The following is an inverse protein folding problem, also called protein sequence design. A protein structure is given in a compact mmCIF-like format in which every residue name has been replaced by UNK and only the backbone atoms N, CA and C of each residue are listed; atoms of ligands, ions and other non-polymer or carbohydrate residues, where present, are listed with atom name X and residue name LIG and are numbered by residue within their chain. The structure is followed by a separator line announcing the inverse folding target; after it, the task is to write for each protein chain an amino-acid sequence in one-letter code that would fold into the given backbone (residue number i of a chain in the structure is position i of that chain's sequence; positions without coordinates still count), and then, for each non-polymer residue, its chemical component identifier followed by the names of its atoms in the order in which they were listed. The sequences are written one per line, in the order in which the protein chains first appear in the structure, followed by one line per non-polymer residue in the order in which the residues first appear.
data_IF_054655617622
#
_entry.id   IF_054655617622
#
_cell.length_a   1.000
_cell.length_b   1.000
_cell.length_c   1.000
_cell.angle_alpha   90.00
_cell.angle_beta   90.00
_cell.angle_gamma   90.00
#
_symmetry.space_group_name_H-M   'P 1'
#
loop_
_entity.id
_entity.type
_entity.pdbx_description
1 polymer ?
#
# COMPACT_ATOMS: atom_id res chain seq x y z
N UNK A 1 -21.04 -12.37 0.02
CA UNK A 1 -21.33 -10.94 -0.01
C UNK A 1 -22.97 -10.92 0.77
N UNK A 2 -23.64 -11.43 0.22
CA UNK A 2 -25.26 -11.52 0.23
C UNK A 2 -25.40 -11.47 1.92
N UNK A 3 -25.19 -12.88 2.53
CA UNK A 3 -25.19 -12.91 4.01
C UNK A 3 -24.56 -11.52 4.84
N UNK A 4 -23.45 -11.11 4.49
CA UNK A 4 -23.07 -10.46 5.43
C UNK A 4 -23.87 -8.85 5.23
N UNK A 5 -24.62 -9.13 3.93
CA UNK A 5 -25.21 -7.28 3.74
C UNK A 5 -26.74 -7.71 4.63
N UNK A 6 -27.10 -8.74 4.35
CA UNK A 6 -28.55 -9.39 5.30
C UNK A 6 -28.10 -8.98 7.01
N UNK A 7 -27.03 -9.39 7.77
CA UNK A 7 -26.40 -9.50 8.85
C UNK A 7 -26.58 -8.17 9.48
N UNK A 8 -26.08 -6.96 8.23
CA UNK A 8 -26.39 -5.48 8.85
C UNK A 8 -27.14 -5.35 8.86
N UNK A 9 -28.33 -5.31 7.51
CA UNK A 9 -29.56 -5.05 7.59
C UNK A 9 -30.54 -5.52 8.60
N UNK A 10 -30.25 -6.50 9.08
CA UNK A 10 -30.80 -6.99 10.57
C UNK A 10 -30.67 -6.49 11.40
N UNK A 11 -29.79 -5.60 11.74
CA UNK A 11 -28.50 -4.87 12.82
C UNK A 11 -28.10 -5.67 13.80
N UNK A 12 -27.88 -7.59 13.69
CA UNK A 12 -27.09 -8.25 13.68
C UNK A 12 -25.77 -8.39 13.64
N UNK A 13 -24.93 -7.95 14.35
CA UNK A 13 -23.30 -8.39 13.69
C UNK A 13 -22.53 -7.22 13.14
N UNK A 14 -23.68 -5.95 13.39
CA UNK A 14 -23.22 -4.52 12.38
C UNK A 14 -22.26 -4.58 12.17
N UNK A 15 -21.30 -4.24 13.27
CA UNK A 15 -20.08 -3.76 13.20
C UNK A 15 -18.51 -4.83 12.52
N UNK A 16 -18.98 -6.28 12.42
CA UNK A 16 -18.43 -7.44 11.91
C UNK A 16 -18.85 -7.52 10.36
N UNK A 17 -20.11 -7.79 10.14
CA UNK A 17 -20.62 -7.65 8.68
C UNK A 17 -20.13 -5.98 8.17
N UNK A 18 -20.22 -5.05 8.02
CA UNK A 18 -19.65 -3.65 8.08
C UNK A 18 -18.09 -4.23 7.53
N UNK A 19 -17.34 -4.31 8.63
CA UNK A 19 -15.68 -4.70 8.46
C UNK A 19 -15.75 -5.94 7.37
N UNK A 20 -16.60 -6.84 7.16
CA UNK A 20 -16.17 -7.72 6.17
C UNK A 20 -16.12 -7.23 4.60
N UNK A 21 -17.80 -6.33 4.51
CA UNK A 21 -17.76 -5.63 3.53
C UNK A 21 -16.87 -4.77 3.17
N UNK A 22 -16.13 -4.00 3.61
CA UNK A 22 -15.43 -2.71 3.61
C UNK A 22 -14.21 -3.59 3.09
N UNK A 23 -13.54 -4.66 3.66
CA UNK A 23 -12.43 -5.32 3.85
C UNK A 23 -11.97 -6.01 2.41
N UNK A 24 -13.06 -6.73 2.06
CA UNK A 24 -13.42 -7.46 0.75
C UNK A 24 -14.00 -7.12 -0.80
N UNK A 25 -13.70 -5.21 -0.25
CA UNK A 25 -14.31 -4.88 -1.73
C UNK A 25 -13.57 -3.56 -1.57
N UNK A 26 -13.72 -2.78 -2.60
CA UNK A 26 -12.96 -1.66 -2.69
C UNK A 26 -14.14 -0.24 -2.69
N UNK A 27 -15.11 -0.29 -2.22
CA UNK A 27 -16.40 0.26 -2.05
C UNK A 27 -16.51 0.89 -0.55
N UNK A 28 -16.44 1.62 -0.33
CA UNK A 28 -17.15 2.54 0.94
C UNK A 28 -18.75 3.11 1.29
N UNK A 29 -19.49 2.47 1.03
CA UNK A 29 -20.69 2.90 1.69
C UNK A 29 -20.95 2.69 2.95
N UNK A 30 -22.07 3.94 3.64
CA UNK A 30 -22.57 3.95 4.93
C UNK A 30 -23.54 3.42 5.54
N UNK A 31 -24.55 2.77 4.47
CA UNK A 31 -25.42 2.42 5.11
C UNK A 31 -25.90 0.78 4.13
N UNK A 32 -26.20 0.10 5.06
CA UNK A 32 -26.65 -1.85 4.21
C UNK A 32 -27.57 -0.95 2.95
N UNK A 33 -28.48 -0.35 2.94
CA UNK A 33 -29.50 0.00 1.86
C UNK A 33 -28.68 0.28 0.55
N UNK A 34 -27.36 1.07 0.76
CA UNK A 34 -26.08 1.01 -0.12
C UNK A 34 -25.53 0.07 -0.78
N UNK A 35 -25.10 -0.62 0.32
CA UNK A 35 -24.60 -2.28 0.19
C UNK A 35 -25.02 -3.08 -1.11
N UNK A 36 -26.65 -3.06 -0.91
CA UNK A 36 -27.93 -4.14 -1.13
C UNK A 36 -27.93 -3.60 -2.86
N UNK A 37 -27.90 -2.49 -2.67
CA UNK A 37 -28.57 -2.10 -3.90
C UNK A 37 -26.76 -1.94 -4.79
N UNK A 38 -25.86 -2.08 -4.52
CA UNK A 38 -24.82 -1.91 -5.34
C UNK A 38 -24.29 -3.64 -5.58
N UNK A 39 -24.82 -3.93 -4.38
CA UNK A 39 -24.41 -5.95 -4.64
C UNK A 39 -25.50 -6.61 -5.82
N UNK A 40 -27.04 -5.93 -5.73
CA UNK A 40 -27.90 -6.41 -6.97
C UNK A 40 -27.39 -5.77 -8.10
N UNK A 41 -26.83 -4.46 -8.48
CA UNK A 41 -26.69 -4.21 -9.87
C UNK A 41 -25.49 -4.79 -10.31
N UNK A 42 -24.19 -5.70 -9.25
CA UNK A 42 -23.30 -6.04 -9.87
C UNK A 42 -22.99 -7.67 -9.73
N UNK A 43 -24.08 -8.29 -9.04
CA UNK A 43 -23.97 -9.69 -8.18
C UNK A 43 -23.61 -11.13 -9.89
N UNK A 44 -23.74 -10.32 -10.88
CA UNK A 44 -23.71 -11.26 -12.11
C UNK A 44 -22.62 -11.06 -12.52
N UNK A 45 -21.89 -9.69 -12.23
CA UNK A 45 -20.24 -9.28 -12.50
C UNK A 45 -19.51 -9.40 -11.48
N UNK A 46 -19.73 -9.92 -10.09
CA UNK A 46 -18.73 -10.07 -9.32
C UNK A 46 -17.82 -11.34 -9.65
N UNK A 47 -16.54 -11.13 -9.88
CA UNK A 47 -15.25 -12.04 -9.01
C UNK A 47 -14.77 -12.08 -8.30
N UNK A 48 -14.11 -12.88 -7.36
CA UNK A 48 -13.62 -12.50 -6.18
C UNK A 48 -11.68 -13.16 -7.20
N UNK A 49 -10.87 -12.09 -6.10
CA UNK A 49 -9.53 -12.08 -6.57
C UNK A 49 -8.16 -12.82 -5.69
N UNK A 50 -7.50 -13.22 -5.26
CA UNK A 50 -6.47 -13.38 -4.82
C UNK A 50 -5.48 -12.81 -5.24
N UNK A 51 -5.16 -12.41 -6.88
CA UNK A 51 -4.00 -11.91 -7.27
C UNK A 51 -3.82 -9.47 -6.67
N UNK A 52 -5.04 -8.98 -6.21
CA UNK A 52 -4.87 -7.99 -5.48
C UNK A 52 -4.98 -8.07 -4.24
N UNK A 53 -5.28 -8.81 -3.14
CA UNK A 53 -5.17 -9.08 -2.20
C UNK A 53 -6.53 -9.12 -1.69
N UNK A 54 -7.43 -10.44 -1.98
CA UNK A 54 -8.69 -11.27 -1.44
C UNK A 54 -9.94 -10.66 -1.54
N UNK A 55 -10.01 -10.04 -2.69
CA UNK A 55 -10.93 -8.56 -3.07
C UNK A 55 -12.21 -9.12 -3.94
N UNK A 56 -13.76 -8.97 -3.73
CA UNK A 56 -14.45 -9.19 -4.94
C UNK A 56 -14.76 -7.67 -5.62
N UNK A 57 -13.74 -7.68 -6.76
CA UNK A 57 -14.15 -6.86 -7.90
C UNK A 57 -15.85 -6.90 -9.01
N UNK A 58 -15.87 -6.08 -9.59
CA UNK A 58 -17.11 -6.10 -10.83
C UNK A 58 -16.46 -6.10 -12.06
N UNK A 59 -16.37 -7.10 -12.57
CA UNK A 59 -15.78 -6.97 -14.42
C UNK A 59 -16.62 -5.75 -14.70
N UNK A 60 -16.05 -5.30 -15.47
CA UNK A 60 -16.45 -4.03 -15.83
C UNK A 60 -15.83 -4.32 -17.63
N UNK A 61 -15.65 -5.23 -18.55
CA UNK A 61 -14.68 -4.95 -19.50
C UNK A 61 -16.19 -4.59 -20.53
N UNK A 62 -17.25 -4.47 -20.20
CA UNK A 62 -18.03 -4.76 -21.61
C UNK A 62 -19.19 -3.17 -21.23
N UNK A 63 -19.18 -2.61 -19.90
CA UNK A 63 -20.08 -1.10 -19.62
C UNK A 63 -18.92 -0.59 -18.64
N UNK A 64 -19.21 1.16 -19.40
CA UNK A 64 -19.33 2.21 -17.96
C UNK A 64 -20.21 1.65 -17.31
N UNK A 65 -19.96 1.69 -16.18
CA UNK A 65 -20.72 1.30 -14.87
C UNK A 65 -21.46 2.90 -14.33
N UNK A 66 -21.98 3.32 -14.09
CA UNK A 66 -23.01 4.97 -13.85
C UNK A 66 -22.57 5.14 -11.86
N UNK A 67 -21.58 5.95 -11.53
CA UNK A 67 -21.73 5.63 -10.05
C UNK A 67 -20.78 5.03 -8.91
N UNK A 68 -19.36 5.16 -9.74
CA UNK A 68 -18.43 4.54 -9.10
C UNK A 68 -17.31 5.44 -9.51
N UNK A 69 -16.75 6.19 -8.60
CA UNK A 69 -15.88 7.34 -8.85
C UNK A 69 -14.48 6.65 -8.92
N UNK A 70 -14.64 4.83 -8.84
CA UNK A 70 -13.28 4.53 -8.98
C UNK A 70 -13.10 4.06 -10.19
N UNK A 71 -12.01 5.06 -10.71
CA UNK A 71 -11.54 5.11 -12.34
C UNK A 71 -10.35 4.06 -11.85
N UNK A 72 -10.57 2.59 -11.98
CA UNK A 72 -9.63 1.62 -12.65
C UNK A 72 -9.19 1.94 -13.68
N UNK A 73 -7.63 2.86 -13.32
CA UNK A 73 -6.78 2.68 -14.49
C UNK A 73 -7.00 1.64 -15.49
N UNK A 74 -7.16 1.48 -16.16
CA UNK A 74 -7.35 0.41 -17.40
C UNK A 74 -5.47 0.38 -17.48
N UNK A 75 -4.98 -0.74 -17.38
CA UNK A 75 -3.94 -1.22 -17.62
C UNK A 75 -4.26 -0.90 -19.65
N UNK A 76 -3.30 0.44 -19.73
CA UNK A 76 -3.30 0.33 -21.27
C UNK A 76 -3.52 -0.21 -22.98
N UNK A 77 -4.22 0.05 -23.50
CA UNK A 77 -3.91 0.65 -24.93
C UNK A 77 -2.33 0.93 -24.68
N UNK A 78 -1.76 0.53 -25.76
CA UNK A 78 -0.66 0.99 -26.45
C UNK A 78 -0.54 2.53 -26.96
N UNK A 79 -0.39 3.32 -26.09
CA UNK A 79 -0.59 4.97 -27.08
C UNK A 79 0.50 5.34 -26.91
N UNK A 80 1.33 5.63 -27.44
CA UNK A 80 2.90 6.56 -27.60
C UNK A 80 3.15 7.29 -26.87
N UNK A 81 4.06 6.88 -25.99
CA UNK A 81 4.86 7.62 -24.82
C UNK A 81 5.30 8.95 -25.12
N UNK A 82 4.48 10.04 -24.72
CA UNK A 82 4.90 11.13 -24.98
C UNK A 82 6.79 11.28 -23.99
N UNK A 83 7.76 12.11 -24.91
CA UNK A 83 8.86 12.33 -24.73
C UNK A 83 9.21 12.75 -22.94
N UNK A 84 9.44 12.16 -21.97
CA UNK A 84 10.89 12.52 -20.98
C UNK A 84 9.62 13.14 -20.16
N UNK A 85 8.81 12.46 -19.38
CA UNK A 85 8.08 13.47 -18.03
C UNK A 85 9.54 13.15 -17.32
N UNK A 86 10.22 14.12 -16.96
CA UNK A 86 11.20 14.01 -15.95
C UNK A 86 10.60 13.53 -14.57
N UNK A 87 10.66 12.30 -14.18
CA UNK A 87 10.84 11.92 -12.47
C UNK A 87 10.60 12.94 -10.78
N UNK A 88 9.75 13.80 -11.54
CA UNK A 88 9.85 14.54 -10.36
C UNK A 88 9.81 13.69 -9.10
N UNK A 89 10.82 14.17 -7.94
CA UNK A 89 10.63 13.87 -6.58
C UNK A 89 9.45 14.24 -6.34
N UNK A 90 8.08 13.50 -6.13
CA UNK A 90 7.28 13.67 -5.27
C UNK A 90 7.11 13.08 -3.85
N UNK A 91 8.04 14.37 -3.33
CA UNK A 91 8.07 14.46 -2.13
C UNK A 91 6.57 14.53 -1.08
N UNK A 92 5.68 13.91 -1.04
CA UNK A 92 4.33 13.93 -0.66
C UNK A 92 4.76 14.09 1.35
N UNK A 93 5.03 15.64 1.53
CA UNK A 93 6.13 15.64 2.56
C UNK A 93 4.74 15.07 4.12
N UNK A 94 3.24 15.57 3.42
CA UNK A 94 1.92 15.77 4.54
C UNK A 94 1.19 14.67 4.18
N UNK A 95 0.95 13.72 5.57
CA UNK A 95 0.27 12.78 6.01
C UNK A 95 -1.49 13.42 6.51
N UNK A 96 -2.37 12.84 6.01
CA UNK A 96 -3.65 12.40 6.00
C UNK A 96 -4.39 11.36 6.69
N UNK A 97 -5.85 11.11 6.60
CA UNK A 97 -6.10 9.79 6.98
C UNK A 97 -6.27 9.31 5.58
N UNK A 98 -6.77 10.09 4.41
CA UNK A 98 -6.49 9.48 3.21
C UNK A 98 -5.39 8.99 2.24
N UNK A 99 -4.42 9.37 2.89
CA UNK A 99 -3.06 9.00 2.16
C UNK A 99 -1.81 9.04 3.85
N UNK A 100 -2.20 7.86 4.94
CA UNK A 100 -1.34 8.26 5.59
C UNK A 100 -0.28 7.38 5.90
N UNK A 101 0.60 7.57 4.72
CA UNK A 101 1.99 6.98 4.45
C UNK A 101 2.67 7.80 3.35
N UNK A 102 3.42 8.45 4.28
CA UNK A 102 4.24 9.68 3.23
C UNK A 102 5.94 8.81 3.41
N UNK A 103 6.54 8.83 1.89
CA UNK A 103 7.61 8.19 1.66
C UNK A 103 8.86 8.97 0.79
N UNK A 104 9.95 9.37 1.67
CA UNK A 104 11.17 10.16 0.67
C UNK A 104 11.98 9.15 1.16
N UNK A 105 12.83 8.63 -0.39
CA UNK A 105 14.35 8.79 -0.39
C UNK A 105 15.36 9.42 -0.92
N UNK A 106 16.75 9.62 -0.53
CA UNK A 106 17.62 10.31 -0.80
C UNK A 106 19.36 9.55 -0.43
N UNK A 107 20.16 9.89 -1.43
CA UNK A 107 21.63 9.27 -1.17
C UNK A 107 22.21 10.59 -0.10
N UNK A 108 23.03 9.94 0.66
CA UNK A 108 24.07 11.03 1.07
C UNK A 108 25.72 10.59 1.14
N UNK A 109 26.56 11.13 0.64
CA UNK A 109 27.97 10.54 0.63
C UNK A 109 28.29 10.44 1.79
N UNK A 110 28.71 9.42 2.16
CA UNK A 110 30.02 9.20 2.95
C UNK A 110 31.56 9.36 2.96
N UNK A 111 32.32 9.46 4.18
CA UNK A 111 33.39 9.52 4.29
C UNK A 111 34.29 7.97 3.69
N UNK A 112 35.13 8.52 2.66
CA UNK A 112 35.21 6.90 2.77
C UNK A 112 34.81 6.49 0.96
N UNK A 113 33.98 7.41 0.10
CA UNK A 113 33.84 7.45 -0.91
C UNK A 113 32.34 6.59 -1.30
N UNK A 114 31.61 5.29 -0.52
CA UNK A 114 30.87 4.90 -0.33
C UNK A 114 29.28 6.02 -0.25
N UNK A 115 28.20 5.59 -0.10
CA UNK A 115 27.40 6.55 0.01
C UNK A 115 26.29 5.56 0.54
N UNK A 116 24.90 6.35 1.19
CA UNK A 116 24.24 6.24 1.79
C UNK A 116 22.78 6.50 1.34
N UNK A 117 22.17 5.27 1.37
CA UNK A 117 20.73 5.71 1.07
C UNK A 117 19.80 5.44 2.03
N UNK A 118 19.06 6.93 2.27
CA UNK A 118 18.20 7.09 3.88
C UNK A 118 16.74 6.76 2.98
N UNK A 119 16.27 6.59 3.46
CA UNK A 119 14.64 6.16 3.13
C UNK A 119 14.03 6.31 4.32
N UNK A 120 12.77 7.45 4.62
CA UNK A 120 12.18 8.03 5.18
C UNK A 120 10.63 7.56 5.07
N UNK A 121 10.01 6.93 6.22
CA UNK A 121 8.55 6.31 5.61
C UNK A 121 7.91 7.50 7.35
N UNK A 122 7.02 8.04 7.19
CA UNK A 122 5.93 9.10 7.55
C UNK A 122 4.71 8.70 7.69
N UNK A 123 4.06 8.44 8.75
CA UNK A 123 3.29 7.42 8.95
C UNK A 123 2.24 8.62 9.58
N UNK A 124 0.61 8.97 9.53
CA UNK A 124 -0.25 9.53 10.36
C UNK A 124 -0.52 8.91 11.76
N UNK A 125 -0.69 9.98 12.24
CA UNK A 125 -0.90 9.41 14.22
C UNK A 125 -2.22 8.85 13.78
N UNK A 126 -2.25 7.76 14.52
CA UNK A 126 -3.26 7.40 14.49
C UNK A 126 -3.21 5.68 13.73
N UNK A 127 -2.23 6.04 12.99
CA UNK A 127 -1.54 4.63 11.76
C UNK A 127 -0.40 3.94 11.79
N UNK A 128 -0.27 2.78 11.33
CA UNK A 128 1.10 1.69 11.42
C UNK A 128 1.12 0.77 10.24
N UNK A 129 2.32 0.32 9.93
CA UNK A 129 2.63 -0.46 8.90
C UNK A 129 3.41 -1.40 9.88
N UNK A 130 3.24 -2.39 8.76
CA UNK A 130 4.10 -4.17 9.79
C UNK A 130 5.26 -3.93 9.68
N UNK A 131 5.83 -4.28 10.62
CA UNK A 131 7.66 -3.96 10.75
C UNK A 131 7.89 -5.87 10.90
N UNK A 132 6.92 -6.56 11.45
CA UNK A 132 7.46 -8.26 11.06
C UNK A 132 5.49 -8.36 11.31
N UNK A 133 5.03 -9.62 10.61
CA UNK A 133 3.80 -10.03 11.17
C UNK A 133 4.03 -11.44 11.43
N UNK A 134 3.39 -11.84 12.65
CA UNK A 134 3.52 -13.20 13.29
C UNK A 134 2.17 -13.95 12.03
N UNK A 135 3.49 -15.73 12.19
CA UNK A 135 2.70 -16.51 11.20
C UNK A 135 0.70 -16.23 11.35
N UNK A 136 0.22 -16.33 12.41
CA UNK A 136 -0.82 -16.37 12.46
C UNK A 136 -1.95 -14.65 12.43
N UNK A 137 -1.20 -14.16 11.96
CA UNK A 137 -1.83 -12.81 11.59
C UNK A 137 -1.70 -12.92 10.41
N UNK A 138 -3.12 -11.97 9.63
CA UNK A 138 -3.41 -11.68 7.70
C UNK A 138 -3.20 -10.66 7.48
N UNK A 139 -2.03 -10.18 7.78
CA UNK A 139 -1.27 -8.74 7.68
C UNK A 139 -0.02 -9.05 6.91
N UNK A 140 0.06 -7.92 6.06
CA UNK A 140 1.40 -7.61 5.02
C UNK A 140 3.05 -6.93 5.68
N UNK A 141 4.01 -7.53 5.78
CA UNK A 141 4.82 -7.11 6.32
C UNK A 141 5.44 -5.92 5.33
N UNK A 142 6.13 -5.04 6.18
CA UNK A 142 6.61 -3.62 5.26
C UNK A 142 7.81 -4.34 4.54
N UNK A 143 8.10 -4.07 2.92
CA UNK A 143 9.39 -4.67 2.55
C UNK A 143 9.87 -3.54 1.79
N UNK A 144 11.28 -3.50 1.68
CA UNK A 144 12.03 -2.12 1.34
C UNK A 144 13.41 -3.00 -0.09
N UNK A 145 12.51 -2.96 -0.94
CA UNK A 145 13.63 -3.36 -1.98
C UNK A 145 14.30 -2.12 -3.02
N UNK A 146 15.54 -2.14 -3.10
CA UNK A 146 16.52 -1.41 -3.91
C UNK A 146 16.73 -1.84 -5.14
N UNK A 147 15.99 -1.30 -5.69
CA UNK A 147 17.00 -1.55 -7.35
C UNK A 147 18.16 -0.54 -7.89
N UNK A 148 19.13 -1.82 -7.56
CA UNK A 148 20.56 -0.72 -7.71
C UNK A 148 20.88 -1.21 -9.63
N UNK A 149 21.47 -0.02 -10.32
CA UNK A 149 21.86 -0.35 -11.66
C UNK A 149 23.34 -1.52 -11.94
N UNK A 150 23.63 -1.46 -12.54
CA UNK A 150 25.10 -2.16 -13.12
C UNK A 150 25.99 -1.37 -12.27
N UNK A 151 27.41 -1.80 -11.37
CA UNK A 151 28.16 -1.19 -11.34
C UNK A 151 28.09 -0.48 -9.73
N UNK A 152 26.83 -0.49 -8.90
CA UNK A 152 26.52 -0.19 -7.70
C UNK A 152 26.22 -1.71 -6.83
N UNK A 153 26.88 -1.99 -5.86
CA UNK A 153 26.85 -3.22 -5.31
C UNK A 153 26.43 -2.57 -3.40
N UNK A 154 25.43 -3.03 -2.98
CA UNK A 154 25.01 -3.20 -1.39
C UNK A 154 26.11 -3.12 -0.46
N UNK A 155 26.41 -2.44 0.16
CA UNK A 155 27.52 -2.92 1.72
C UNK A 155 26.71 -3.03 2.59
N UNK A 156 26.95 -3.99 3.19
CA UNK A 156 26.19 -4.46 4.35
C UNK A 156 24.51 -5.09 4.38
N UNK A 157 24.32 -5.38 5.18
CA UNK A 157 22.32 -5.32 5.26
C UNK A 157 21.95 -3.93 5.77
N UNK A 158 20.10 -4.08 4.94
CA UNK A 158 19.67 -3.02 5.53
C UNK A 158 19.46 -2.82 6.67
N UNK A 159 19.54 -1.69 7.23
CA UNK A 159 19.33 -1.43 8.52
C UNK A 159 17.95 -0.98 8.47
N UNK A 160 17.20 -1.77 9.48
CA UNK A 160 15.90 -1.61 9.14
C UNK A 160 15.55 -0.92 11.07
N UNK A 161 14.87 0.03 11.25
CA UNK A 161 14.44 0.64 12.39
C UNK A 161 13.53 -0.80 13.35
N UNK A 162 13.80 0.17 14.80
CA UNK A 162 13.23 -0.59 15.95
C UNK A 162 11.92 -0.70 15.56
N UNK A 163 10.80 -1.52 15.74
CA UNK A 163 9.59 -1.21 15.80
C UNK A 163 8.85 -1.92 17.01
N UNK A 164 7.53 -1.31 17.28
CA UNK A 164 6.75 -1.58 18.15
C UNK A 164 5.81 -2.86 18.69
N UNK A 165 5.85 -3.81 19.81
CA UNK A 165 4.92 -4.97 19.82
C UNK A 165 3.70 -4.29 19.77
N UNK A 166 2.84 -5.61 18.44
CA UNK A 166 1.56 -4.73 18.19
C UNK A 166 0.75 -5.60 18.85
N UNK A 167 0.89 -6.97 18.90
CA UNK A 167 -0.13 -8.04 19.93
C UNK A 167 0.57 -9.06 20.49
N UNK A 168 0.04 -9.78 21.45
CA UNK A 168 0.98 -11.02 22.04
C UNK A 168 1.30 -12.29 21.07
N UNK A 169 0.66 -12.40 19.96
CA UNK A 169 1.55 -13.08 18.84
C UNK A 169 2.76 -12.80 18.59
N UNK A 170 3.15 -11.67 18.51
CA UNK A 170 4.48 -11.13 18.28
C UNK A 170 4.65 -10.67 16.96
N UNK A 171 3.45 -9.94 16.16
CA UNK A 171 3.43 -8.95 15.36
C UNK A 171 4.16 -7.76 16.04
N UNK A 172 4.90 -6.74 15.32
CA UNK A 172 5.85 -5.66 14.80
C UNK A 172 5.12 -4.83 14.10
N UNK A 173 5.50 -3.42 15.13
CA UNK A 173 4.65 -2.51 13.90
C UNK A 173 5.75 -1.29 13.90
N UNK A 174 5.44 -0.30 13.19
CA UNK A 174 6.20 0.89 12.86
C UNK A 174 4.83 2.04 12.61
N UNK A 175 5.30 2.34 13.58
CA UNK A 175 4.35 4.20 13.53
C UNK A 175 5.03 5.59 13.60
N UNK A 176 4.32 6.74 13.36
CA UNK A 176 5.41 8.14 13.21
C UNK A 176 6.04 7.84 12.45
N UNK A 177 7.74 8.07 12.53
CA UNK A 177 8.68 8.56 11.42
C UNK A 177 9.68 7.03 11.54
N UNK A 178 9.95 6.41 10.77
CA UNK A 178 11.03 5.18 10.87
C UNK A 178 11.89 5.84 9.45
N UNK A 179 13.07 5.27 9.67
CA UNK A 179 14.46 5.53 8.57
C UNK A 179 15.17 4.09 8.93
N UNK A 180 15.10 3.64 7.36
CA UNK A 180 16.05 2.96 6.38
C UNK A 180 17.12 3.10 6.01
N UNK A 181 18.23 2.47 6.02
CA UNK A 181 19.47 2.61 5.92
C UNK A 181 20.02 1.75 4.72
N UNK A 182 21.00 2.09 3.93
CA UNK A 182 21.26 1.14 2.85
C UNK A 182 22.44 2.06 2.46
N UNK A 183 24.03 1.18 3.01
CA UNK A 183 24.63 1.78 2.27
C UNK A 183 25.23 1.03 0.94
N UNK A 184 25.89 1.73 0.09
CA UNK A 184 26.34 1.25 -1.02
C UNK A 184 27.92 1.92 -1.54
N UNK A 185 28.45 0.83 -2.48
CA UNK A 185 29.54 1.32 -3.46
C UNK A 185 29.42 1.47 -4.65
N UNK A 186 30.62 2.03 -5.20
CA UNK A 186 30.63 1.68 -6.77
C UNK A 186 29.77 3.28 -7.37
N UNK A 187 29.84 3.60 -8.97
CA UNK A 187 29.78 4.62 -9.20
C UNK A 187 28.44 3.92 -10.85
N UNK A 188 27.53 4.72 -11.01
CA UNK A 188 26.79 4.84 -12.23
C UNK A 188 25.87 6.25 -12.36
N UNK A 189 25.41 5.98 -13.17
CA UNK A 189 25.15 7.68 -14.08
C UNK A 189 23.82 7.16 -14.33
N UNK A 190 22.84 6.04 -13.88
CA UNK A 190 21.30 5.49 -13.46
C UNK A 190 21.23 6.01 -12.94
N UNK A 191 20.29 6.23 -12.79
CA UNK A 191 19.00 6.13 -11.60
C UNK A 191 18.57 4.65 -10.72
N UNK A 192 18.64 4.85 -9.64
CA UNK A 192 18.51 3.82 -8.43
C UNK A 192 16.62 3.87 -8.13
N UNK A 193 16.07 3.11 -7.72
CA UNK A 193 14.68 2.80 -7.30
C UNK A 193 14.38 2.29 -6.44
N UNK A 194 13.87 2.54 -5.39
CA UNK A 194 13.24 2.09 -4.26
C UNK A 194 12.32 1.71 -4.27
N UNK A 195 11.57 0.16 -4.22
CA UNK A 195 10.22 -0.04 -3.96
C UNK A 195 9.61 -0.21 -2.68
N UNK A 196 9.27 -0.08 -2.01
CA UNK A 196 8.35 0.24 -0.94
C UNK A 196 7.35 -0.61 -0.67
N UNK A 197 7.14 -1.83 -0.65
CA UNK A 197 5.50 -2.71 -0.40
C UNK A 197 4.95 -2.48 1.10
N UNK A 198 3.88 -2.28 1.49
CA UNK A 198 2.93 -2.12 2.83
C UNK A 198 1.96 -1.95 2.83
N UNK A 199 1.36 -2.64 4.00
CA UNK A 199 -0.24 -2.25 4.22
C UNK A 199 -0.23 -1.48 5.75
N UNK A 200 -0.97 -0.90 5.57
CA UNK A 200 -1.51 0.35 6.76
C UNK A 200 -2.44 0.31 7.03
N UNK A 201 -2.75 -0.20 8.48
CA UNK A 201 -4.59 0.01 9.01
C UNK A 201 -3.84 0.97 10.19
N UNK A 202 -4.50 1.28 10.84
CA UNK A 202 -5.37 1.78 12.28
C UNK A 202 -6.42 0.82 13.05
N UNK A 203 -6.55 1.24 14.35
CA UNK A 203 -7.61 0.46 15.07
C UNK A 203 -8.70 -0.08 14.21
N UNK A 204 -9.92 0.59 13.53
CA UNK A 204 -10.86 0.32 12.89
C UNK A 204 -10.58 -0.25 11.54
N UNK A 205 -9.62 -0.01 10.35
CA UNK A 205 -9.24 -0.28 9.01
C UNK A 205 -8.22 -0.69 8.73
N UNK A 206 -8.01 -1.35 7.96
CA UNK A 206 -6.63 -2.31 7.04
C UNK A 206 -6.84 -1.50 6.10
N UNK A 207 -5.82 -0.70 5.17
CA UNK A 207 -6.08 -0.16 3.91
C UNK A 207 -5.58 -1.60 3.06
N UNK A 208 -5.88 -1.43 1.82
CA UNK A 208 -5.08 -2.26 0.56
C UNK A 208 -3.13 -2.63 1.00
N UNK A 209 -2.80 -3.30 0.77
CA UNK A 209 -1.69 -3.27 0.49
C UNK A 209 -0.93 -2.43 -0.67
N UNK A 210 0.05 -1.58 -0.47
CA UNK A 210 0.38 -0.30 -1.54
C UNK A 210 2.23 -0.59 -1.88
N UNK A 211 2.41 -0.25 -3.09
CA UNK A 211 3.66 -0.06 -3.24
C UNK A 211 3.93 1.40 -3.93
N UNK A 212 4.78 1.42 -3.37
CA UNK A 212 5.08 2.61 -3.83
C UNK A 212 7.26 2.97 -4.38
N UNK A 213 6.88 3.44 -5.51
CA UNK A 213 8.51 3.35 -6.03
C UNK A 213 8.88 5.37 -5.99
N UNK A 214 10.09 5.16 -5.93
CA UNK A 214 10.74 6.21 -5.54
C UNK A 214 12.16 6.37 -6.19
N UNK A 215 12.24 7.27 -7.06
CA UNK A 215 13.76 7.61 -8.20
C UNK A 215 14.72 8.05 -7.22
N UNK A 216 16.36 7.54 -7.07
CA UNK A 216 17.29 7.98 -6.46
C UNK A 216 18.12 9.07 -7.69
N UNK A 217 18.13 9.97 -7.47
CA UNK A 217 19.42 10.57 -8.63
C UNK A 217 21.00 10.31 -7.96
#
# INVERSE_FOLDING_TARGET
MDKAISLWESGERRAKARRILTRYTLCRFTTPAEWRAWFEANKSRLFFTEGGGWLFLVDTRDEAVPGNDYTILQAGTEAALPERAQVGITETTTTDDRNPVAISAHVENLPGGNRLIVIKIKIHSGYHIYARVAETDPFITTEVKIDLPEGIETVGELQRPAGRVYNQAGTVVYEKEVVFRQEITGEAETDMVCRIGYQCCNETICMTPTEKKIGLK
#
